data_IF_860621719234
#
_entry.id   IF_860621719234
#
_cell.length_a   1.000
_cell.length_b   1.000
_cell.length_c   1.000
_cell.angle_alpha   90.00
_cell.angle_beta   90.00
_cell.angle_gamma   90.00
#
_symmetry.space_group_name_H-M   'P 1'
#
loop_
_entity.id
_entity.type
_entity.pdbx_description
1 polymer ?
#
# COMPACT_ATOMS: atom_id res chain seq x y z
N UNK A 1 18.32 18.04 -2.85
CA UNK A 1 18.70 18.53 -1.43
C UNK A 1 18.40 17.24 -0.89
N UNK A 2 19.73 16.75 -0.22
CA UNK A 2 19.23 15.81 1.03
C UNK A 2 19.66 16.32 2.25
N UNK A 3 18.29 16.32 2.61
CA UNK A 3 17.65 16.58 3.98
C UNK A 3 18.58 16.01 5.13
N UNK A 4 19.71 16.54 6.16
CA UNK A 4 20.80 16.35 6.91
C UNK A 4 20.08 16.33 8.60
N UNK A 5 18.65 15.55 8.86
CA UNK A 5 18.69 16.10 10.52
C UNK A 5 17.62 15.24 10.69
N UNK A 6 16.22 14.57 9.84
CA UNK A 6 15.23 13.81 10.30
C UNK A 6 15.16 12.70 9.25
N UNK A 7 14.14 12.19 9.89
CA UNK A 7 13.77 9.95 9.03
C UNK A 7 13.37 10.34 7.49
N UNK A 8 13.15 9.41 6.89
CA UNK A 8 11.89 9.58 5.62
C UNK A 8 10.47 9.67 6.56
N UNK A 9 9.55 10.38 6.25
CA UNK A 9 8.28 10.21 6.67
C UNK A 9 7.15 9.00 5.68
N UNK A 10 6.92 8.22 6.95
CA UNK A 10 5.83 7.31 5.87
C UNK A 10 4.61 7.65 4.98
N UNK A 11 5.10 8.54 3.88
CA UNK A 11 3.87 9.34 2.93
C UNK A 11 4.40 9.09 1.74
N UNK A 12 3.80 8.78 0.39
CA UNK A 12 3.79 9.38 -0.98
C UNK A 12 3.71 10.61 -1.40
N UNK A 13 4.97 10.73 -2.27
CA UNK A 13 5.69 12.27 -2.74
C UNK A 13 5.48 13.14 -1.44
N UNK A 14 5.94 13.05 -0.21
CA UNK A 14 5.54 14.40 0.88
C UNK A 14 6.03 15.94 0.51
N UNK A 15 5.46 16.97 0.81
CA UNK A 15 5.60 18.13 1.53
C UNK A 15 6.29 18.54 2.41
N UNK A 16 7.44 19.16 2.44
CA UNK A 16 7.86 19.39 4.11
C UNK A 16 7.75 21.00 4.75
N UNK A 17 7.25 21.09 5.48
CA UNK A 17 7.40 22.34 6.35
C UNK A 17 7.66 22.20 7.60
N UNK A 18 8.22 23.55 8.12
CA UNK A 18 8.70 23.71 9.81
C UNK A 18 7.39 24.73 10.04
N UNK A 19 7.16 24.10 11.72
CA UNK A 19 6.14 25.14 13.14
C UNK A 19 7.00 25.43 13.81
N UNK A 20 7.22 26.56 14.17
CA UNK A 20 7.48 26.92 15.59
C UNK A 20 6.53 27.42 16.77
N UNK A 21 6.20 26.95 17.65
CA UNK A 21 5.49 27.58 18.29
C UNK A 21 5.89 28.59 19.52
N UNK A 22 6.10 29.55 19.91
CA UNK A 22 6.65 30.21 21.21
C UNK A 22 5.53 31.19 21.80
N UNK A 23 6.30 31.19 23.44
CA UNK A 23 5.48 31.84 24.22
C UNK A 23 4.25 30.51 24.85
N UNK A 24 3.55 29.65 24.72
CA UNK A 24 3.44 28.32 24.74
C UNK A 24 3.98 26.89 24.80
N UNK A 25 4.19 26.47 26.15
CA UNK A 25 4.74 25.39 26.54
C UNK A 25 3.93 23.80 26.74
N UNK A 26 2.40 24.23 26.23
CA UNK A 26 1.47 22.54 26.36
C UNK A 26 0.78 23.47 26.31
N UNK A 27 -0.33 21.92 25.88
CA UNK A 27 -1.54 21.87 25.03
C UNK A 27 -1.32 20.83 23.98
N UNK A 28 -2.14 21.58 23.28
CA UNK A 28 -2.16 21.02 21.60
C UNK A 28 -2.96 22.74 20.76
N UNK A 29 -1.75 22.14 20.16
CA UNK A 29 -2.09 23.43 18.80
C UNK A 29 -2.78 22.59 17.58
N UNK A 30 -3.63 23.48 16.85
CA UNK A 30 -4.24 22.88 15.63
C UNK A 30 -3.27 23.83 14.63
N UNK A 31 -2.27 23.14 13.79
CA UNK A 31 -1.83 23.45 12.87
C UNK A 31 -2.05 23.17 11.23
N UNK A 32 -2.48 24.44 10.26
CA UNK A 32 -3.53 24.18 9.41
C UNK A 32 -2.63 25.00 8.02
N UNK A 33 -2.03 24.24 7.52
CA UNK A 33 -1.15 24.20 6.00
C UNK A 33 -2.03 24.24 4.95
N UNK A 34 -2.27 25.28 3.80
CA UNK A 34 -2.43 25.11 2.74
C UNK A 34 -1.53 23.93 1.31
N UNK A 35 -1.71 23.03 1.18
CA UNK A 35 -1.29 22.15 0.51
C UNK A 35 -2.21 21.74 -0.86
N UNK A 36 -2.06 22.65 -2.00
CA UNK A 36 -2.98 22.49 -3.08
C UNK A 36 -3.21 20.67 -3.84
N UNK A 37 -2.21 19.51 -3.34
CA UNK A 37 -2.43 18.53 -3.86
C UNK A 37 -3.08 17.96 -2.81
N UNK A 38 -3.56 18.12 -2.18
CA UNK A 38 -4.34 17.52 -0.92
C UNK A 38 -5.94 16.57 -1.60
N UNK A 39 -5.34 15.93 -1.16
CA UNK A 39 -6.89 14.67 -1.13
C UNK A 39 -7.28 14.56 0.44
N UNK A 40 -9.01 13.39 0.09
CA UNK A 40 -9.82 13.21 1.39
C UNK A 40 -8.40 12.12 2.23
N UNK A 41 -7.52 11.74 1.72
CA UNK A 41 -6.82 10.69 2.48
C UNK A 41 -5.57 11.31 3.00
N UNK A 42 -5.53 12.49 2.51
CA UNK A 42 -4.02 13.51 2.68
C UNK A 42 -3.88 13.18 4.21
N UNK A 43 -2.70 13.02 4.65
CA UNK A 43 -1.95 12.80 5.89
C UNK A 43 -1.22 13.41 6.31
N UNK A 44 -0.93 14.38 7.95
CA UNK A 44 0.06 15.15 8.35
C UNK A 44 0.65 14.23 9.51
N UNK A 45 2.04 14.32 8.95
CA UNK A 45 3.13 14.07 9.99
C UNK A 45 3.88 15.22 10.34
N UNK A 46 4.64 14.55 11.74
CA UNK A 46 5.24 15.76 12.47
C UNK A 46 6.56 15.21 13.15
N UNK A 47 7.86 15.30 13.34
CA UNK A 47 8.88 14.93 13.23
C UNK A 47 9.35 15.06 14.99
N UNK A 48 8.79 13.59 15.54
CA UNK A 48 8.80 13.98 17.09
C UNK A 48 10.16 14.21 18.40
N UNK A 49 11.23 14.21 17.61
CA UNK A 49 12.80 14.31 17.89
C UNK A 49 13.34 12.85 17.18
N UNK A 50 12.82 11.25 17.61
CA UNK A 50 13.34 10.22 17.30
C UNK A 50 12.64 9.63 15.94
N UNK A 51 11.01 9.81 15.36
CA UNK A 51 10.04 9.38 14.65
C UNK A 51 9.37 10.15 13.76
N UNK A 52 8.88 10.24 12.89
CA UNK A 52 7.59 10.57 12.56
C UNK A 52 6.55 10.12 12.99
N UNK A 53 5.42 11.00 13.66
CA UNK A 53 4.39 10.85 13.81
C UNK A 53 3.09 11.37 13.25
N UNK A 54 2.07 10.68 13.21
CA UNK A 54 0.78 11.13 12.67
C UNK A 54 0.03 12.21 13.69
N UNK A 55 -0.38 13.55 13.37
CA UNK A 55 -1.33 14.30 13.67
C UNK A 55 -2.42 14.04 14.12
N UNK A 56 -3.09 14.28 15.63
CA UNK A 56 -4.65 13.78 15.88
C UNK A 56 -5.56 14.65 15.10
N UNK A 57 -6.79 14.50 14.62
CA UNK A 57 -7.77 14.96 13.95
C UNK A 57 -7.80 15.69 12.76
N UNK A 58 -7.14 15.07 12.04
CA UNK A 58 -6.39 15.69 10.88
C UNK A 58 -8.06 16.25 10.00
N UNK A 59 -8.34 16.97 9.20
CA UNK A 59 -9.52 17.50 8.49
C UNK A 59 -8.24 18.14 7.61
N UNK A 60 -9.36 17.40 6.29
CA UNK A 60 -9.10 17.86 4.99
C UNK A 60 -10.22 18.82 4.43
N UNK A 61 -10.09 20.06 4.40
CA UNK A 61 -10.96 21.51 3.22
C UNK A 61 -10.61 22.03 2.46
N UNK A 62 -10.61 21.15 1.20
CA UNK A 62 -10.18 21.54 -0.11
C UNK A 62 -8.36 21.51 -0.05
N UNK A 63 -7.85 22.84 -0.69
CA UNK A 63 -6.33 22.59 -0.22
C UNK A 63 -6.00 23.30 1.06
N UNK A 64 -6.61 22.71 2.34
CA UNK A 64 -6.04 23.22 3.63
C UNK A 64 -6.38 21.29 4.25
N UNK A 65 -4.73 21.36 4.96
CA UNK A 65 -5.13 20.46 5.59
C UNK A 65 -4.74 21.13 7.18
N UNK A 66 -5.44 20.72 7.85
CA UNK A 66 -5.26 20.97 9.70
C UNK A 66 -4.81 19.37 10.18
N UNK A 67 -4.41 19.54 10.85
CA UNK A 67 -3.91 18.69 12.09
C UNK A 67 -3.75 19.04 13.50
N UNK A 68 -3.71 18.36 14.22
CA UNK A 68 -3.39 18.57 16.07
C UNK A 68 -2.02 18.17 16.49
N UNK A 69 -1.36 18.69 16.66
CA UNK A 69 -0.04 18.52 16.99
C UNK A 69 0.44 19.05 18.41
N UNK A 70 0.80 18.44 19.66
CA UNK A 70 1.25 18.91 21.37
C UNK A 70 2.53 20.12 20.73
N UNK A 71 2.06 21.45 21.37
CA UNK A 71 2.75 22.12 22.12
C UNK A 71 3.83 21.88 21.76
N UNK A 72 4.54 20.75 22.99
CA UNK A 72 5.94 20.46 23.35
C UNK A 72 6.76 19.85 22.15
N UNK A 73 6.36 19.43 21.18
CA UNK A 73 6.60 18.92 19.72
C UNK A 73 6.03 19.97 18.63
N UNK A 74 6.40 21.29 18.93
CA UNK A 74 6.44 22.65 17.84
C UNK A 74 8.03 23.29 17.98
N UNK A 75 8.83 22.79 18.51
CA UNK A 75 10.01 23.75 18.92
C UNK A 75 11.06 24.18 17.67
N UNK A 76 10.33 24.41 16.32
CA UNK A 76 10.72 24.75 14.62
C UNK A 76 10.80 22.79 14.21
N UNK A 77 9.77 22.37 14.17
CA UNK A 77 9.46 20.89 14.00
C UNK A 77 9.02 20.63 12.93
N UNK A 78 9.93 19.58 12.06
CA UNK A 78 9.90 19.50 10.32
C UNK A 78 7.91 18.82 10.59
N UNK A 79 7.00 19.33 9.47
CA UNK A 79 5.54 18.80 9.28
C UNK A 79 5.72 17.85 8.10
N UNK A 80 5.46 17.14 7.74
CA UNK A 80 5.33 16.36 6.10
C UNK A 80 4.01 16.34 5.88
N UNK A 81 3.28 16.38 4.85
CA UNK A 81 1.93 16.35 4.30
C UNK A 81 2.23 15.52 3.04
N UNK A 82 1.05 15.08 3.34
CA UNK A 82 0.98 13.53 1.65
C UNK A 82 0.02 12.89 1.75
N UNK A 83 -0.08 12.00 0.94
CA UNK A 83 -1.10 10.94 1.01
C UNK A 83 -0.34 9.47 1.75
N UNK A 84 -0.69 8.55 2.53
CA UNK A 84 -0.55 7.64 3.22
C UNK A 84 0.14 6.71 2.10
N UNK A 85 0.88 5.62 1.99
CA UNK A 85 1.79 4.29 1.01
C UNK A 85 0.02 3.85 1.34
N UNK A 86 -0.48 3.57 -0.29
CA UNK A 86 -1.70 2.34 -0.20
C UNK A 86 -1.06 1.40 -0.21
N UNK A 87 -2.15 0.33 0.93
CA UNK A 87 -1.47 -0.94 1.11
C UNK A 87 -1.43 -1.11 -0.68
N UNK A 88 -0.15 -2.26 -1.28
CA UNK A 88 0.03 -3.09 -2.44
C UNK A 88 -1.45 -3.56 -2.63
N UNK A 89 -1.90 -3.48 -3.49
CA UNK A 89 -2.62 -4.65 -4.24
C UNK A 89 -1.85 -6.06 -4.42
N UNK A 90 -2.27 -7.09 -3.52
CA UNK A 90 -1.66 -8.36 -3.94
C UNK A 90 -1.80 -8.53 -5.39
N UNK A 91 -0.78 -8.82 -6.12
CA UNK A 91 -1.18 -9.42 -7.35
C UNK A 91 -2.32 -10.50 -7.57
N UNK A 92 -3.15 -10.29 -8.26
CA UNK A 92 -4.10 -11.36 -8.35
C UNK A 92 -3.65 -12.77 -8.51
N UNK A 93 -3.93 -13.56 -7.70
CA UNK A 93 -3.20 -14.94 -8.19
C UNK A 93 -3.32 -15.46 -9.12
N UNK A 94 -2.62 -15.64 -10.13
CA UNK A 94 -2.21 -16.25 -11.37
C UNK A 94 -2.40 -17.88 -11.69
N UNK A 95 -3.38 -18.30 -11.65
CA UNK A 95 -3.51 -20.00 -11.89
C UNK A 95 -3.42 -20.50 -13.50
N UNK A 96 -2.83 -19.77 -14.39
CA UNK A 96 -2.74 -20.27 -16.04
C UNK A 96 -2.06 -21.07 -15.97
N UNK A 97 -0.62 -21.40 -14.93
CA UNK A 97 0.21 -22.40 -15.41
C UNK A 97 -0.60 -23.79 -14.95
N UNK A 98 -1.45 -24.22 -13.95
CA UNK A 98 -2.20 -24.66 -12.90
C UNK A 98 -3.60 -25.53 -13.88
N UNK A 99 -4.05 -24.15 -14.42
CA UNK A 99 -5.16 -24.97 -16.09
C UNK A 99 -4.38 -25.68 -16.94
N UNK A 100 -3.43 -24.94 -17.46
CA UNK A 100 -2.36 -25.51 -18.41
C UNK A 100 -2.16 -26.73 -17.85
N UNK A 101 -1.60 -27.14 -16.97
CA UNK A 101 -1.17 -28.34 -16.10
C UNK A 101 -2.76 -29.31 -16.35
N UNK A 102 -3.87 -28.95 -15.95
CA UNK A 102 -4.75 -29.73 -15.42
C UNK A 102 -5.14 -30.25 -17.02
N UNK A 103 -5.21 -29.35 -17.89
CA UNK A 103 -5.47 -29.55 -19.31
C UNK A 103 -5.17 -30.94 -20.07
N UNK A 104 -3.61 -30.18 -19.57
CA UNK A 104 -2.37 -31.55 -20.33
C UNK A 104 -2.84 -33.12 -19.63
N UNK A 105 -3.39 -32.91 -18.46
CA UNK A 105 -3.32 -34.04 -18.04
C UNK A 105 -4.73 -34.59 -18.43
N UNK A 106 -5.78 -34.03 -18.18
CA UNK A 106 -7.00 -34.47 -18.93
C UNK A 106 -6.83 -35.07 -20.30
N UNK A 107 -6.12 -34.50 -21.17
CA UNK A 107 -5.83 -34.99 -22.63
C UNK A 107 -4.98 -36.69 -22.62
N UNK A 108 -4.19 -36.13 -21.80
CA UNK A 108 -3.13 -37.33 -21.72
C UNK A 108 -4.35 -38.82 -21.52
N UNK A 109 -5.21 -38.45 -20.15
CA UNK A 109 -5.94 -39.44 -19.71
C UNK A 109 -6.77 -39.93 -20.54
N UNK A 110 -7.71 -38.86 -21.40
CA UNK A 110 -8.40 -39.47 -22.46
C UNK A 110 -7.82 -40.26 -23.90
N UNK A 111 -6.34 -39.67 -23.87
CA UNK A 111 -6.02 -40.29 -25.28
C UNK A 111 -5.46 -42.07 -24.71
N UNK A 112 -5.22 -42.11 -23.53
CA UNK A 112 -4.56 -42.97 -22.67
C UNK A 112 -5.52 -43.95 -22.72
N UNK A 113 -7.12 -43.96 -22.25
CA UNK A 113 -8.14 -44.57 -21.93
C UNK A 113 -8.57 -45.21 -23.63
N UNK A 114 -8.45 -43.90 -24.59
CA UNK A 114 -9.15 -44.18 -25.99
C UNK A 114 -8.51 -45.42 -26.41
N UNK A 115 -7.10 -45.39 -26.71
CA UNK A 115 -5.96 -46.32 -27.07
C UNK A 115 -5.99 -47.19 -26.81
N UNK A 116 -6.45 -47.99 -24.96
CA UNK A 116 -6.83 -49.29 -24.27
C UNK A 116 -8.37 -49.43 -24.83
N UNK A 117 -9.23 -48.73 -24.73
CA UNK A 117 -10.34 -48.83 -25.47
C UNK A 117 -10.65 -49.93 -26.58
N UNK A 118 -9.92 -49.05 -27.56
CA UNK A 118 -9.27 -49.42 -29.46
C UNK A 118 -8.52 -50.99 -29.26
N UNK A 119 -7.72 -51.31 -28.31
CA UNK A 119 -6.95 -52.14 -28.12
C UNK A 119 -7.58 -53.64 -28.07
N UNK A 120 -8.51 -53.73 -26.64
CA UNK A 120 -9.80 -54.41 -26.41
C UNK A 120 -10.63 -54.85 -27.13
N UNK A 121 -10.78 -54.10 -28.41
CA UNK A 121 -11.53 -54.06 -28.88
C UNK A 121 -11.91 -55.12 -30.42
N UNK A 122 -9.93 -55.06 -30.50
CA UNK A 122 -9.19 -55.65 -32.07
C UNK A 122 -8.75 -57.18 -31.51
N UNK A 123 -8.82 -57.52 -29.99
CA UNK A 123 -8.09 -58.69 -29.69
C UNK A 123 -9.38 -59.43 -29.66
N UNK A 124 -10.71 -59.46 -29.79
CA UNK A 124 -11.67 -60.64 -29.34
C UNK A 124 -12.21 -60.56 -30.91
N UNK A 125 -11.22 -61.26 -31.36
CA UNK A 125 -11.72 -61.96 -32.95
C UNK A 125 -10.48 -63.33 -33.50
N UNK A 126 -10.98 -64.34 -33.79
CA UNK A 126 -10.10 -65.55 -33.97
C UNK A 126 -9.65 -66.33 -32.80
N UNK A 127 -10.25 -67.25 -32.27
CA UNK A 127 -9.78 -68.46 -31.94
C UNK A 127 -11.10 -69.50 -32.83
N UNK A 128 -10.10 -70.88 -33.47
CA UNK A 128 -10.74 -71.41 -34.22
C UNK A 128 -11.92 -72.26 -33.36
#
# INVERSE_FOLDING_TARGET
>A
MTDTGVGTPNLTNPSYYDVVVAGITTGNAQVCTSFTSASSITSMQYWGGTAWRIASNITVNGPTVCGTIPVSALTGTNIALGSPPQPMSSPAADYTLVYLGVAVAATIVILGTFIVLRRKRGSTGITS
#
